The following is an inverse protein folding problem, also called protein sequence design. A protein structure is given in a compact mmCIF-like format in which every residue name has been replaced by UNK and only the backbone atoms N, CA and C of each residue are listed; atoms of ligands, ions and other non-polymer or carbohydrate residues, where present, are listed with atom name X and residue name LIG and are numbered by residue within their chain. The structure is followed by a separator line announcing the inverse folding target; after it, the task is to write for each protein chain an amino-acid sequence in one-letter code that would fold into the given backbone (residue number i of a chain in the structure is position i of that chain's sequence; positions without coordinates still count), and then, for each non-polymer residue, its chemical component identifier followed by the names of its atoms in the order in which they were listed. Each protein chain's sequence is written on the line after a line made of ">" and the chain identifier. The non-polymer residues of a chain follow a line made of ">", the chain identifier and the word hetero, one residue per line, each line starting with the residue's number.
data_IF_943350079324
#
_entry.id   IF_943350079324
#
_cell.length_a   1.000
_cell.length_b   1.000
_cell.length_c   1.000
_cell.angle_alpha   90.00
_cell.angle_beta   90.00
_cell.angle_gamma   90.00
#
_symmetry.space_group_name_H-M   'P 1'
#
loop_
_entity.id
_entity.type
_entity.pdbx_description
1 polymer ?
#
# COMPACT_ATOMS: atom_id res chain seq x y z
N UNK A 1 -7.21 -19.37 10.41
CA UNK A 1 -6.87 -17.82 9.82
C UNK A 1 -6.15 -17.24 10.23
N UNK A 2 -5.39 -16.34 9.53
CA UNK A 2 -4.01 -15.74 10.64
C UNK A 2 -4.60 -14.61 11.45
N UNK A 3 -3.94 -14.62 12.14
CA UNK A 3 -3.81 -14.07 13.86
C UNK A 3 -3.59 -12.33 13.28
N UNK A 4 -2.66 -12.27 12.68
CA UNK A 4 -2.42 -10.77 11.54
C UNK A 4 -2.41 -11.14 10.65
N UNK A 5 -3.36 -10.57 9.46
CA UNK A 5 -3.10 -10.23 8.31
C UNK A 5 -2.87 -8.38 7.65
N UNK A 6 -2.04 -8.41 6.52
CA UNK A 6 -1.93 -7.45 5.92
C UNK A 6 -2.64 -7.68 4.63
N UNK A 7 -4.18 -6.95 4.59
CA UNK A 7 -4.53 -6.80 2.97
C UNK A 7 -4.05 -5.32 2.57
N UNK A 8 -3.75 -5.71 0.89
CA UNK A 8 -3.05 -5.12 -0.05
C UNK A 8 -4.30 -4.66 -1.03
N UNK A 9 -4.69 -3.39 -1.46
CA UNK A 9 -5.23 -3.03 -2.49
C UNK A 9 -4.89 -1.90 -3.40
N UNK A 10 -5.60 -1.92 -4.50
CA UNK A 10 -4.86 -1.19 -5.66
C UNK A 10 -6.18 -0.03 -6.18
N UNK A 11 -6.61 1.64 -5.50
CA UNK A 11 -8.03 2.05 -5.56
C UNK A 11 -7.91 3.55 -6.20
N UNK A 12 -8.86 3.96 -6.63
CA UNK A 12 -9.02 5.49 -7.58
C UNK A 12 -9.72 6.03 -6.50
N UNK A 13 -9.75 6.18 -5.36
CA UNK A 13 -10.86 6.68 -4.48
C UNK A 13 -10.73 7.98 -4.11
N UNK A 14 -9.59 9.00 -4.58
CA UNK A 14 -9.44 10.69 -4.69
C UNK A 14 -10.06 10.94 -6.04
N UNK A 15 -10.09 9.87 -7.19
CA UNK A 15 -11.05 10.30 -8.53
C UNK A 15 -9.98 11.24 -9.30
N UNK A 16 -8.89 10.90 -9.20
CA UNK A 16 -7.61 11.88 -9.88
C UNK A 16 -6.89 11.01 -11.15
N UNK A 17 -7.62 9.71 -11.24
CA UNK A 17 -7.25 8.62 -12.23
C UNK A 17 -5.58 8.02 -11.91
N UNK A 18 -5.11 9.12 -10.63
CA UNK A 18 -3.83 7.91 -10.21
C UNK A 18 -4.94 7.00 -9.06
N UNK A 19 -4.15 5.25 -8.56
CA UNK A 19 -4.68 4.84 -7.89
C UNK A 19 -3.71 5.09 -6.32
N UNK A 20 -4.63 4.89 -5.65
CA UNK A 20 -4.23 4.79 -4.31
C UNK A 20 -3.86 3.25 -3.81
N UNK A 21 -3.07 3.33 -3.11
CA UNK A 21 -2.65 1.95 -2.83
C UNK A 21 -2.55 1.58 -0.82
N UNK A 22 -3.97 0.93 -1.03
CA UNK A 22 -4.75 1.04 0.53
C UNK A 22 -4.06 -0.38 1.20
N UNK A 23 -3.75 -0.30 2.31
CA UNK A 23 -3.19 -1.33 3.03
C UNK A 23 -4.12 -1.24 4.45
N UNK A 24 -5.04 -2.41 4.85
CA UNK A 24 -5.86 -2.59 5.76
C UNK A 24 -5.32 -3.78 6.96
N UNK A 25 -4.51 -3.45 8.32
CA UNK A 25 -4.27 -4.74 9.07
C UNK A 25 -5.48 -5.38 9.67
N UNK A 26 -5.42 -6.35 9.62
CA UNK A 26 -6.18 -7.19 10.54
C UNK A 26 -5.39 -7.80 11.95
N UNK A 27 -6.44 -7.74 12.95
CA UNK A 27 -5.76 -8.70 14.13
C UNK A 27 -7.52 -9.50 14.72
N UNK A 28 -6.97 -10.96 14.47
CA UNK A 28 -8.10 -11.90 14.37
C UNK A 28 -9.55 -11.72 13.99
N UNK A 29 -9.60 -11.37 12.48
CA UNK A 29 -10.43 -10.89 11.82
C UNK A 29 -10.89 -9.61 11.90
N UNK A 30 -11.05 -8.56 12.71
CA UNK A 30 -11.39 -7.17 12.94
C UNK A 30 -10.68 -6.29 12.33
N UNK A 31 -10.48 -5.63 11.58
CA UNK A 31 -9.69 -4.13 11.47
C UNK A 31 -9.56 -3.71 12.27
N UNK A 32 -8.11 -3.47 12.62
CA UNK A 32 -7.23 -2.87 13.60
C UNK A 32 -6.89 -1.05 13.12
N UNK A 33 -6.47 -0.87 11.78
CA UNK A 33 -6.00 0.00 11.10
C UNK A 33 -6.23 0.36 9.55
N UNK A 34 -6.05 0.93 8.71
CA UNK A 34 -6.01 1.06 7.32
C UNK A 34 -4.67 2.52 7.06
N UNK A 35 -4.15 1.93 5.98
CA UNK A 35 -3.11 2.96 5.71
C UNK A 35 -3.85 3.24 4.45
N UNK A 36 -3.14 4.53 3.88
CA UNK A 36 -3.14 4.75 2.10
C UNK A 36 -1.88 5.38 1.93
N UNK A 37 -1.18 5.09 0.86
CA UNK A 37 -0.61 5.41 0.03
C UNK A 37 -0.53 5.89 -1.40
N UNK A 38 -0.01 7.64 -1.74
CA UNK A 38 -0.58 7.92 -3.03
C UNK A 38 0.96 8.78 -3.74
N UNK A 39 0.84 8.83 -5.06
CA UNK A 39 1.95 9.06 -6.16
C UNK A 39 1.44 10.57 -6.00
N UNK A 40 2.26 11.51 -5.64
CA UNK A 40 2.24 12.77 -5.70
C UNK A 40 2.46 13.28 -6.62
N UNK A 41 3.02 12.40 -7.93
CA UNK A 41 3.06 12.97 -9.61
C UNK A 41 2.15 12.05 -10.25
N UNK A 42 1.66 11.67 -9.69
CA UNK A 42 0.99 10.12 -10.34
C UNK A 42 1.64 9.52 -11.79
N UNK A 43 2.76 9.00 -11.10
CA UNK A 43 3.25 8.44 -11.68
C UNK A 43 3.79 6.71 -12.10
N UNK A 44 3.37 6.14 -10.54
CA UNK A 44 3.20 4.81 -9.53
C UNK A 44 4.25 4.86 -8.82
N UNK A 45 5.17 5.90 -8.67
CA UNK A 45 6.16 5.69 -7.44
C UNK A 45 5.47 6.56 -6.19
N UNK A 46 4.87 5.59 -5.41
CA UNK A 46 4.13 6.46 -4.08
C UNK A 46 5.64 6.96 -2.92
N UNK A 47 4.89 7.35 -2.78
CA UNK A 47 6.14 9.05 -2.39
C UNK A 47 4.97 9.88 -0.96
N UNK A 48 3.85 9.64 -0.90
CA UNK A 48 3.01 9.92 0.27
C UNK A 48 2.35 8.69 1.15
N UNK A 49 2.49 9.15 2.18
CA UNK A 49 1.47 7.76 3.06
C UNK A 49 0.81 8.54 4.34
N UNK A 50 -0.53 7.71 4.89
CA UNK A 50 -0.78 7.99 6.09
C UNK A 50 0.25 6.83 7.07
N UNK A 51 0.45 7.09 8.76
CA UNK A 51 0.77 6.37 9.36
C UNK A 51 0.34 7.10 10.37
N UNK A 52 -0.73 5.89 11.22
CA UNK A 52 -1.37 6.10 12.00
C UNK A 52 -0.78 5.06 13.35
N UNK A 53 -0.14 4.36 13.35
CA UNK A 53 0.54 3.44 13.82
C UNK A 53 2.08 3.33 13.79
N UNK A 54 2.86 3.62 15.31
CA UNK A 54 4.28 2.99 15.17
C UNK A 54 4.33 1.76 14.68
N UNK A 55 5.14 1.30 13.88
CA UNK A 55 5.12 0.40 12.72
C UNK A 55 6.51 -0.19 12.75
N UNK A 56 7.76 0.58 13.24
CA UNK A 56 8.83 0.03 13.34
C UNK A 56 9.10 0.03 15.19
N UNK A 57 8.30 0.40 16.13
CA UNK A 57 8.26 -0.20 17.26
C UNK A 57 9.32 0.98 18.28
N UNK A 58 9.36 2.07 17.66
CA UNK A 58 10.30 3.11 18.29
C UNK A 58 9.71 4.12 19.59
N UNK A 59 8.27 3.77 19.93
CA UNK A 59 7.72 4.67 20.91
C UNK A 59 7.36 5.71 20.14
N UNK A 60 7.21 6.49 18.56
CA UNK A 60 7.05 7.64 18.16
C UNK A 60 6.01 7.48 16.75
N UNK A 61 5.33 8.59 15.92
CA UNK A 61 4.91 8.18 14.82
C UNK A 61 5.52 9.08 13.88
N UNK A 62 6.40 9.01 12.98
CA UNK A 62 6.67 9.92 12.27
C UNK A 62 7.45 9.38 10.82
N UNK A 63 8.56 9.87 10.23
CA UNK A 63 8.82 9.05 8.80
C UNK A 63 9.28 7.68 8.69
N UNK A 64 9.96 7.23 9.33
CA UNK A 64 10.38 6.05 9.51
C UNK A 64 8.94 5.06 9.26
N UNK A 65 8.01 5.10 10.06
CA UNK A 65 7.01 4.18 9.79
C UNK A 65 6.58 4.52 8.38
N UNK A 66 6.39 5.60 8.11
CA UNK A 66 5.84 6.15 6.39
C UNK A 66 6.78 5.02 5.66
N UNK A 67 7.60 5.40 5.65
CA UNK A 67 8.95 4.75 5.07
C UNK A 67 8.43 3.16 4.53
N UNK A 68 8.10 2.48 5.68
CA UNK A 68 7.74 1.37 5.64
C UNK A 68 6.62 0.56 4.88
N UNK A 69 5.76 1.29 4.67
CA UNK A 69 4.39 1.94 4.54
C UNK A 69 4.50 1.87 2.81
N UNK A 70 5.36 3.27 2.57
CA UNK A 70 5.73 3.23 1.46
C UNK A 70 6.32 2.18 0.88
N UNK A 71 7.34 1.11 1.22
CA UNK A 71 7.81 0.24 0.57
C UNK A 71 7.15 -0.84 0.41
N UNK A 72 5.95 -1.19 1.20
CA UNK A 72 5.29 -2.16 0.88
C UNK A 72 4.29 -1.69 -0.24
N UNK A 73 3.85 -0.71 -0.36
CA UNK A 73 3.01 -0.13 -1.46
C UNK A 73 3.92 0.00 -2.95
N UNK A 74 5.22 0.61 -2.87
CA UNK A 74 6.19 0.62 -3.94
C UNK A 74 6.46 -1.49 -4.58
N UNK A 75 6.71 -1.91 -3.52
CA UNK A 75 6.87 -3.42 -3.86
C UNK A 75 5.63 -3.97 -4.73
N UNK A 76 4.35 -3.57 -4.11
CA UNK A 76 2.80 -4.17 -4.39
C UNK A 76 2.93 -3.45 -5.84
N UNK A 77 3.16 -2.01 -6.21
CA UNK A 77 2.67 -1.62 -7.08
C UNK A 77 3.63 -2.51 -8.03
N UNK A 78 4.93 -2.76 -8.01
CA UNK A 78 6.00 -3.27 -8.71
C UNK A 78 5.77 -4.46 -9.25
N UNK A 79 5.06 -5.29 -8.46
CA UNK A 79 4.58 -6.68 -8.53
C UNK A 79 3.39 -6.81 -9.50
N UNK A 80 2.37 -5.79 -9.35
CA UNK A 80 0.66 -5.99 -10.29
C UNK A 80 1.22 -5.65 -11.57
N UNK A 81 2.14 -4.40 -11.65
CA UNK A 81 2.40 -3.56 -12.86
C UNK A 81 3.06 -5.10 -13.55
N UNK A 82 4.05 -6.01 -13.14
CA UNK A 82 4.59 -6.82 -13.63
C UNK A 82 3.54 -7.96 -14.12
N UNK A 83 2.63 -8.69 -13.63
CA UNK A 83 1.24 -9.27 -13.59
C UNK A 83 0.51 -8.82 -14.77
N UNK A 84 0.27 -7.30 -14.89
CA UNK A 84 -0.02 -6.90 -16.06
C UNK A 84 0.67 -6.93 -17.71
N UNK A 85 1.84 -6.82 -17.68
CA UNK A 85 2.71 -6.73 -18.80
C UNK A 85 2.61 -8.00 -18.89
N UNK A 86 2.79 -8.93 -18.06
CA UNK A 86 2.52 -10.95 -18.32
C UNK A 86 1.31 -11.26 -19.09
N UNK A 87 0.44 -11.41 -18.34
CA UNK A 87 -0.93 -11.22 -19.40
C UNK A 87 -1.67 -10.15 -20.79
N UNK A 88 -0.79 -9.16 -20.72
CA UNK A 88 -1.07 -8.85 -21.78
C UNK A 88 0.18 -9.34 -22.70
N UNK A 89 1.14 -9.68 -22.75
CA UNK A 89 1.81 -10.56 -23.67
C UNK A 89 1.24 -11.96 -23.85
N UNK A 90 0.50 -12.78 -23.02
CA UNK A 90 -0.11 -14.29 -23.16
C UNK A 90 -1.23 -14.33 -24.40
N UNK A 91 -2.09 -12.76 -24.30
CA UNK A 91 -3.13 -12.51 -25.20
C UNK A 91 -2.91 -12.34 -26.77
N UNK A 92 -1.28 -11.74 -27.03
CA UNK A 92 -0.62 -11.90 -28.40
C UNK A 92 -0.23 -13.22 -28.77
#
# INVERSE_FOLDING_TARGET
>A
MAIYELRVSAEDFENDGSKEIVMETYINNDLDWAVYASSSKHDGIYDTASAPDDVDGDGDYDNDDKALYLNVANAFAKMTAYAIKKRKKAKK
#
